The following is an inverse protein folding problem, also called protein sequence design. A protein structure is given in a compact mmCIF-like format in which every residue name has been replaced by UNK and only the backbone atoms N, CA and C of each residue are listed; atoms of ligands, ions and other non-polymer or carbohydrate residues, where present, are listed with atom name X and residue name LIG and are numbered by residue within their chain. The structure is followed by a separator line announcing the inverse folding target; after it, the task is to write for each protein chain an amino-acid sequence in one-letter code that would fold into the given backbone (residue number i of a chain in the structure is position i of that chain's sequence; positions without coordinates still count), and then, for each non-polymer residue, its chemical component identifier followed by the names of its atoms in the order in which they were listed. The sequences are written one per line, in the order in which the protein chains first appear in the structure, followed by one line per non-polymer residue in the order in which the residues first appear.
data_IF_869524960026
#
_entry.id   IF_869524960026
#
_cell.length_a   1.000
_cell.length_b   1.000
_cell.length_c   1.000
_cell.angle_alpha   90.00
_cell.angle_beta   90.00
_cell.angle_gamma   90.00
#
_symmetry.space_group_name_H-M   'P 1'
#
loop_
_entity.id
_entity.type
_entity.pdbx_description
1 polymer ?
#
# COMPACT_ATOMS: atom_id res chain seq x y z
N UNK A 1 -3.89 6.91 19.28
CA UNK A 1 -4.43 4.96 18.97
C UNK A 1 -3.84 4.38 17.65
N UNK A 2 -3.07 3.49 18.31
CA UNK A 2 -2.91 2.54 16.72
C UNK A 2 -4.05 2.10 16.43
N UNK A 3 -4.27 2.09 14.79
CA UNK A 3 -5.42 1.36 14.17
C UNK A 3 -5.10 -0.06 14.11
N UNK A 4 -5.61 -0.73 15.16
CA UNK A 4 -5.88 -2.58 14.94
C UNK A 4 -5.79 -3.40 13.66
N UNK A 5 -6.68 -2.62 12.40
CA UNK A 5 -6.56 -2.67 11.45
C UNK A 5 -5.27 -2.94 10.64
N UNK A 6 -4.58 -2.05 10.56
CA UNK A 6 -3.03 -1.60 9.98
C UNK A 6 -2.03 -2.27 10.33
N UNK A 7 -1.78 -2.32 11.85
CA UNK A 7 -0.85 -3.80 12.70
C UNK A 7 -1.33 -5.13 11.59
N UNK A 8 -2.74 -5.44 11.83
CA UNK A 8 -2.96 -6.78 11.51
C UNK A 8 -2.82 -7.10 9.78
N UNK A 9 -3.01 -5.92 8.89
CA UNK A 9 -2.42 -5.86 7.16
C UNK A 9 -0.90 -5.80 6.98
N UNK A 10 -0.44 -5.20 8.07
CA UNK A 10 1.31 -4.90 7.56
C UNK A 10 1.35 -6.30 8.43
N UNK A 11 1.16 -6.64 9.04
CA UNK A 11 2.16 -8.06 9.96
C UNK A 11 1.87 -9.31 8.98
N UNK A 12 1.53 -9.12 7.96
CA UNK A 12 1.04 -10.25 7.14
C UNK A 12 2.44 -9.94 5.47
N UNK A 13 3.03 -8.92 6.01
CA UNK A 13 3.94 -8.38 4.90
C UNK A 13 5.11 -8.86 5.44
N UNK A 14 6.03 -9.55 4.36
CA UNK A 14 7.46 -9.66 4.33
C UNK A 14 8.18 -9.10 5.18
N UNK A 15 8.39 -8.43 4.80
CA UNK A 15 8.90 -6.78 5.63
C UNK A 15 8.54 -6.56 7.10
N UNK A 16 7.31 -6.67 7.46
CA UNK A 16 7.11 -6.15 8.81
C UNK A 16 8.12 -5.95 9.72
N UNK A 17 8.57 -7.18 10.35
CA UNK A 17 9.57 -6.82 11.63
C UNK A 17 10.82 -5.69 11.12
N UNK A 18 11.45 -5.57 10.22
CA UNK A 18 11.87 -4.46 9.77
C UNK A 18 12.14 -3.75 8.66
N UNK A 19 10.82 -3.28 8.38
CA UNK A 19 10.54 -2.05 7.85
C UNK A 19 10.39 -0.79 8.20
N UNK A 20 11.16 -0.10 8.43
CA UNK A 20 11.17 1.44 8.65
C UNK A 20 10.59 2.36 8.04
N UNK A 21 9.92 1.98 6.87
CA UNK A 21 9.20 2.85 6.28
C UNK A 21 7.82 3.55 6.91
N UNK A 22 8.62 5.36 6.91
CA UNK A 22 6.62 6.09 7.79
C UNK A 22 5.82 5.76 6.91
N UNK A 23 6.03 5.86 5.66
CA UNK A 23 4.97 5.67 4.81
C UNK A 23 4.50 4.29 4.28
N UNK A 24 4.02 3.83 4.89
CA UNK A 24 3.94 2.52 4.55
C UNK A 24 2.35 2.73 3.61
N UNK A 25 2.51 2.09 2.36
CA UNK A 25 0.97 1.94 1.35
C UNK A 25 0.22 1.06 2.00
N UNK A 26 0.35 0.26 3.00
CA UNK A 26 -0.84 -0.59 3.63
C UNK A 26 -1.03 0.43 4.96
N UNK A 27 -0.71 1.34 5.47
CA UNK A 27 -1.00 2.02 6.37
C UNK A 27 -2.41 3.05 5.75
N UNK A 28 -3.41 3.28 6.19
CA UNK A 28 -4.82 4.04 5.83
C UNK A 28 -4.42 5.49 5.93
N UNK A 29 -3.64 5.76 7.24
CA UNK A 29 -3.21 6.80 7.28
C UNK A 29 -1.65 7.56 6.47
N UNK A 30 -1.77 6.67 5.60
CA UNK A 30 -0.43 6.75 4.34
C UNK A 30 -0.47 8.47 4.13
N UNK A 31 -1.75 8.82 3.54
CA UNK A 31 -1.46 10.51 3.00
C UNK A 31 -1.23 11.57 4.47
N UNK A 32 -1.54 11.19 6.00
CA UNK A 32 -1.52 11.93 6.95
C UNK A 32 0.07 11.81 7.44
N UNK A 33 0.66 10.81 6.93
CA UNK A 33 2.07 10.17 7.61
C UNK A 33 3.11 11.01 6.81
N UNK A 34 3.85 11.58 7.83
CA UNK A 34 5.31 12.53 7.38
C UNK A 34 6.06 11.92 7.14
N UNK A 35 6.93 12.19 6.11
CA UNK A 35 8.55 11.79 4.92
C UNK A 35 9.22 12.65 5.25
N UNK A 36 10.24 12.22 6.16
CA UNK A 36 11.61 13.19 5.59
C UNK A 36 12.93 12.77 4.92
N UNK A 37 13.43 13.43 4.11
CA UNK A 37 14.45 12.93 3.24
C UNK A 37 15.15 11.51 3.93
N UNK A 38 15.66 11.11 5.14
CA UNK A 38 16.37 10.12 5.25
C UNK A 38 15.91 9.17 5.11
N UNK A 39 14.19 8.91 5.49
CA UNK A 39 13.39 7.90 5.88
C UNK A 39 13.54 6.87 4.87
N UNK A 40 13.86 5.45 4.78
CA UNK A 40 13.27 4.65 3.86
C UNK A 40 12.33 4.04 3.49
N UNK A 41 12.24 3.99 1.77
CA UNK A 41 11.25 3.73 1.12
C UNK A 41 10.41 2.37 1.47
N UNK A 42 9.28 1.95 1.53
CA UNK A 42 8.33 0.61 1.39
C UNK A 42 9.40 -0.28 0.16
N UNK A 43 9.50 -1.32 1.10
CA UNK A 43 10.06 -2.37 -0.15
C UNK A 43 9.54 -3.76 -0.39
N UNK A 44 8.11 -3.12 0.32
CA UNK A 44 6.78 -4.30 -0.56
C UNK A 44 6.58 -3.94 -2.04
N UNK A 45 6.77 -5.17 -2.50
CA UNK A 45 6.46 -4.88 -4.19
C UNK A 45 4.75 -4.67 -4.04
N UNK A 46 4.34 -3.99 -5.20
CA UNK A 46 3.25 -3.15 -5.74
C UNK A 46 2.08 -4.82 -5.73
N UNK A 47 2.80 -5.88 -6.24
CA UNK A 47 2.01 -6.70 -6.03
C UNK A 47 1.24 -7.38 -4.73
N UNK A 48 2.28 -7.32 -3.94
CA UNK A 48 1.97 -7.79 -2.11
C UNK A 48 1.14 -6.17 -1.73
N UNK A 49 1.28 -5.32 -1.66
CA UNK A 49 0.83 -4.20 -1.48
C UNK A 49 -0.53 -4.09 -1.80
N UNK A 50 -0.72 -5.23 -3.16
CA UNK A 50 -2.59 -4.63 -3.37
C UNK A 50 -3.11 -5.69 -2.99
N UNK A 51 -2.26 -7.53 -2.55
CA UNK A 51 -2.91 -8.10 -2.56
C UNK A 51 -3.19 -8.13 -0.80
N UNK A 52 -2.31 -7.01 -0.36
CA UNK A 52 -2.61 -6.82 1.21
C UNK A 52 -3.72 -6.12 1.47
N UNK A 53 -3.57 -5.20 1.21
CA UNK A 53 -4.61 -3.57 0.64
C UNK A 53 -6.16 -3.92 0.54
N UNK A 54 -6.23 -4.84 0.39
CA UNK A 54 -7.45 -5.41 -0.23
C UNK A 54 -8.60 -4.68 0.56
N UNK A 55 -8.72 -4.27 1.86
CA UNK A 55 -9.60 -3.42 2.28
C UNK A 55 -9.50 -1.58 2.10
N UNK A 56 -8.06 -1.10 1.76
CA UNK A 56 -7.91 0.31 1.57
C UNK A 56 -8.72 0.71 0.33
N UNK A 57 -9.01 1.64 0.13
CA UNK A 57 -9.83 2.35 -1.05
C UNK A 57 -8.65 2.54 -2.07
N UNK A 58 -7.21 3.22 -2.17
CA UNK A 58 -6.17 2.29 -3.32
C UNK A 58 -5.58 1.09 -3.62
N UNK A 59 -5.98 0.53 -2.35
CA UNK A 59 -5.36 -0.96 -2.51
C UNK A 59 -4.02 -0.94 -1.97
N UNK A 60 -3.66 -0.19 -1.53
CA UNK A 60 -1.96 -0.23 -0.70
C UNK A 60 -1.32 -0.06 -2.25
N UNK A 61 -1.76 0.88 -3.51
CA UNK A 61 -1.51 1.63 -4.16
C UNK A 61 -0.87 3.09 -3.29
N UNK A 62 -0.07 3.52 -4.01
CA UNK A 62 0.81 4.88 -3.98
C UNK A 62 -0.15 5.84 -4.62
N UNK A 63 -0.71 6.75 -4.14
CA UNK A 63 -0.99 8.00 -5.44
C UNK A 63 -1.27 8.13 -6.45
N UNK A 64 0.73 7.83 -7.10
CA UNK A 64 0.91 8.19 -8.03
C UNK A 64 0.43 6.91 -9.11
N UNK A 65 0.67 5.74 -8.25
CA UNK A 65 0.84 4.59 -8.93
C UNK A 65 -1.20 3.98 -9.28
N UNK A 66 -1.65 5.02 -8.28
CA UNK A 66 -3.55 5.03 -8.33
C UNK A 66 -3.64 5.82 -9.33
N UNK A 67 -3.43 6.91 -9.32
CA UNK A 67 -3.75 8.12 -10.51
C UNK A 67 -2.96 7.10 -12.26
N UNK A 68 -2.04 6.30 -12.41
CA UNK A 68 -1.87 5.35 -13.35
C UNK A 68 -2.57 4.08 -13.82
N UNK A 69 -3.25 3.89 -13.31
CA UNK A 69 -3.60 3.07 -13.09
C UNK A 69 -5.64 3.16 -13.69
N UNK A 70 -5.85 4.37 -12.91
CA UNK A 70 -6.97 5.16 -13.45
C UNK A 70 -7.12 5.50 -14.91
N UNK A 71 -6.01 5.89 -15.47
CA UNK A 71 -5.80 6.40 -17.04
C UNK A 71 -5.93 5.00 -17.73
N UNK A 72 -4.85 4.00 -17.28
CA UNK A 72 -5.05 2.92 -18.17
C UNK A 72 -6.12 1.65 -17.87
N UNK A 73 -6.75 2.27 -16.97
CA UNK A 73 -7.96 0.70 -16.51
C UNK A 73 -9.24 1.70 -16.32
N UNK A 74 -10.19 0.86 -16.78
CA UNK A 74 -11.69 1.55 -15.91
C UNK A 74 -12.20 1.81 -14.73
N UNK A 75 -11.06 1.06 -14.13
CA UNK A 75 -11.07 0.93 -12.78
C UNK A 75 -10.08 -0.26 -12.15
N UNK A 76 -9.82 0.13 -10.80
CA UNK A 76 -8.75 -0.67 -9.87
C UNK A 76 -8.86 -2.20 -10.19
N UNK A 77 -10.46 -2.59 -10.13
CA UNK A 77 -10.89 -3.71 -9.92
C UNK A 77 -10.35 -4.48 -10.66
N UNK A 78 -10.47 -3.76 -12.69
CA UNK A 78 -10.51 -4.29 -13.66
C UNK A 78 -8.61 -4.67 -13.71
N UNK A 79 -7.75 -4.13 -13.13
CA UNK A 79 -6.70 -4.07 -13.01
C UNK A 79 -5.94 -5.10 -12.11
N UNK A 80 -6.43 -5.21 -10.81
CA UNK A 80 -6.45 -5.98 -10.10
C UNK A 80 -6.68 -7.50 -10.59
N UNK A 81 -8.12 -7.58 -11.33
CA UNK A 81 -8.35 -8.64 -12.24
C UNK A 81 -7.30 -9.47 -13.22
N UNK A 82 -6.71 -8.73 -13.55
CA UNK A 82 -5.69 -8.47 -14.81
C UNK A 82 -4.26 -9.46 -14.08
N UNK A 83 -4.09 -8.57 -13.07
CA UNK A 83 -2.31 -9.04 -12.40
C UNK A 83 -2.61 -9.61 -11.46
N UNK A 84 -3.38 -10.25 -10.60
CA UNK A 84 -3.19 -10.87 -9.18
C UNK A 84 -3.87 -12.22 -9.60
N UNK A 85 -3.72 -13.06 -10.96
CA UNK A 85 -3.93 -13.85 -11.33
C UNK A 85 -2.77 -15.14 -11.04
#
# INVERSE_FOLDING_TARGET
MENSKNTKRMSKCSSFDGCSSPKCPLDELYEERVRLTEDEDCKATKRTRIKLGIDLPKRGLTPKEYSGVLLSYPSIESYVRGHLN
#
